data_IF_906159401026
#
_entry.id   IF_906159401026
#
_cell.length_a   1.000
_cell.length_b   1.000
_cell.length_c   1.000
_cell.angle_alpha   90.00
_cell.angle_beta   90.00
_cell.angle_gamma   90.00
#
_symmetry.space_group_name_H-M   'P 1'
#
loop_
_entity.id
_entity.type
_entity.pdbx_description
1 polymer ?
#
# COMPACT_ATOMS: atom_id res chain seq x y z
N UNK A 1 -19.28 -16.39 3.60
CA UNK A 1 -18.58 -15.64 2.52
C UNK A 1 -16.60 -16.14 3.22
N UNK A 2 -15.45 -16.01 1.86
CA UNK A 2 -14.24 -16.46 2.04
C UNK A 2 -13.31 -15.41 2.84
N UNK A 3 -13.21 -15.94 4.59
CA UNK A 3 -12.36 -15.01 4.71
C UNK A 3 -10.94 -15.02 4.43
N UNK A 4 -10.49 -14.29 3.77
CA UNK A 4 -9.40 -13.95 3.02
C UNK A 4 -8.86 -12.93 3.83
N UNK A 5 -7.84 -14.34 4.59
CA UNK A 5 -7.16 -14.04 6.10
C UNK A 5 -5.46 -13.82 5.27
N UNK A 6 -5.14 -14.03 3.80
CA UNK A 6 -3.46 -13.40 3.66
C UNK A 6 -3.18 -13.69 2.29
N UNK A 7 -3.08 -12.20 1.73
CA UNK A 7 -2.51 -12.26 0.27
C UNK A 7 -1.09 -11.89 0.35
N UNK A 8 -0.47 -12.42 -0.76
CA UNK A 8 1.07 -12.41 -0.84
C UNK A 8 1.16 -11.83 -3.09
N UNK A 9 1.47 -10.81 -2.68
CA UNK A 9 1.58 -10.29 -3.65
C UNK A 9 2.85 -9.69 -3.88
N UNK A 10 4.57 -10.25 -3.44
CA UNK A 10 5.30 -9.82 -3.21
C UNK A 10 5.82 -10.24 -4.67
N UNK A 11 7.30 -9.62 -4.80
CA UNK A 11 7.86 -9.90 -6.53
C UNK A 11 6.49 -9.66 -7.94
N UNK A 12 5.99 -8.89 -7.72
CA UNK A 12 5.30 -8.62 -8.41
C UNK A 12 5.83 -6.92 -9.29
N UNK A 13 4.81 -6.17 -10.10
CA UNK A 13 5.84 -5.34 -10.78
C UNK A 13 4.56 -4.13 -10.55
N UNK A 14 3.98 -4.10 -9.43
CA UNK A 14 2.73 -3.46 -8.97
C UNK A 14 3.75 -1.52 -8.34
N UNK A 15 3.40 -0.86 -8.86
CA UNK A 15 3.35 0.53 -8.73
C UNK A 15 2.67 1.02 -7.39
N UNK A 16 1.15 0.53 -7.25
CA UNK A 16 0.39 1.01 -6.18
C UNK A 16 -0.64 -0.25 -6.13
N UNK A 17 -1.16 -0.12 -4.62
CA UNK A 17 -2.40 -0.83 -4.23
C UNK A 17 -3.27 0.03 -4.31
N UNK A 18 -4.30 0.09 -4.56
CA UNK A 18 -5.85 1.00 -4.58
C UNK A 18 -6.42 0.39 -3.75
N UNK A 19 -7.06 1.88 -2.40
CA UNK A 19 -7.99 0.94 -1.14
C UNK A 19 -9.05 0.44 -2.28
N UNK A 20 -9.74 0.90 -3.22
CA UNK A 20 -10.87 0.14 -3.95
C UNK A 20 -10.42 -1.14 -4.38
N UNK A 21 -9.55 -2.12 -4.25
CA UNK A 21 -9.70 -2.91 -4.71
C UNK A 21 -9.64 -3.79 -3.11
N UNK A 22 -9.07 -3.58 -2.14
CA UNK A 22 -9.20 -3.84 -0.86
C UNK A 22 -9.95 -3.48 -0.31
N UNK A 23 -10.53 -2.82 -0.67
CA UNK A 23 -11.94 -1.98 0.37
C UNK A 23 -13.08 -3.28 1.27
N UNK A 24 -13.79 -4.05 0.38
CA UNK A 24 -14.39 -4.95 0.79
C UNK A 24 -13.93 -5.72 1.83
N UNK A 25 -12.51 -6.07 2.24
CA UNK A 25 -11.15 -7.10 2.41
C UNK A 25 -10.73 -6.35 3.63
N UNK A 26 -10.74 -5.60 3.21
CA UNK A 26 -10.11 -4.63 4.52
C UNK A 26 -9.85 -4.74 5.92
N UNK A 27 -11.33 -5.17 6.14
CA UNK A 27 -11.31 -5.65 7.35
C UNK A 27 -11.12 -7.19 8.65
N UNK A 28 -11.17 -8.05 6.64
CA UNK A 28 -10.12 -9.28 7.28
C UNK A 28 -9.18 -9.97 7.00
N UNK A 29 -8.43 -9.01 5.70
CA UNK A 29 -7.59 -8.68 5.19
C UNK A 29 -6.05 -9.32 6.56
N UNK A 30 -6.03 -10.10 7.04
CA UNK A 30 -4.33 -10.88 8.19
C UNK A 30 -3.21 -9.86 7.77
N UNK A 31 -2.74 -10.49 7.13
CA UNK A 31 -1.55 -10.63 5.98
C UNK A 31 -1.14 -9.99 4.79
N UNK A 32 -0.47 -8.96 4.92
CA UNK A 32 -0.22 -8.40 3.47
C UNK A 32 1.45 -8.56 2.98
N UNK A 33 1.90 -9.04 1.54
CA UNK A 33 2.90 -9.31 1.74
C UNK A 33 3.19 -8.42 0.06
N UNK A 34 3.97 -7.50 0.17
CA UNK A 34 4.00 -6.49 -1.29
C UNK A 34 5.66 -5.97 -1.69
N UNK A 35 6.23 -7.23 -0.54
CA UNK A 35 7.89 -6.82 -0.75
C UNK A 35 8.38 -7.10 -2.13
N UNK A 36 9.49 -6.49 -2.63
CA UNK A 36 10.10 -6.57 -4.38
C UNK A 36 8.85 -5.97 -5.41
N UNK A 37 8.00 -5.12 -4.89
CA UNK A 37 7.17 -4.51 -5.93
C UNK A 37 8.00 -2.63 -5.96
N UNK A 38 7.73 -2.21 -7.47
CA UNK A 38 7.90 -1.00 -7.60
C UNK A 38 7.37 0.06 -6.91
N UNK A 39 6.79 0.12 -5.03
CA UNK A 39 5.92 0.60 -4.85
C UNK A 39 6.04 2.27 -4.99
N UNK A 40 5.14 3.27 -5.29
CA UNK A 40 5.00 4.48 -4.80
C UNK A 40 4.17 5.29 -3.82
N UNK A 41 5.10 5.21 -2.65
CA UNK A 41 4.28 6.09 -1.48
C UNK A 41 3.79 7.36 -1.70
N UNK A 42 2.44 7.14 -2.35
CA UNK A 42 1.97 8.65 -2.37
C UNK A 42 0.32 8.38 -1.44
N UNK A 43 -0.57 9.36 -1.61
CA UNK A 43 -1.67 8.87 -1.14
C UNK A 43 -2.46 8.30 -1.45
N UNK A 44 -2.43 8.02 -2.61
CA UNK A 44 -3.05 6.50 -3.50
C UNK A 44 -2.85 5.03 -2.48
N UNK A 45 -1.96 5.10 -1.72
CA UNK A 45 -1.45 3.96 -0.71
C UNK A 45 -2.06 4.30 0.54
N UNK A 46 -2.11 5.40 1.33
CA UNK A 46 -1.96 6.18 2.55
C UNK A 46 -3.21 4.72 3.40
N UNK A 47 -3.98 4.19 2.71
CA UNK A 47 -4.74 3.20 3.51
C UNK A 47 -4.50 2.19 3.98
N UNK A 48 -2.74 2.14 3.76
CA UNK A 48 -2.12 0.82 4.42
C UNK A 48 -1.80 1.79 5.83
N UNK A 49 -1.63 2.60 6.12
CA UNK A 49 -1.25 3.02 7.51
C UNK A 49 -2.07 2.22 8.88
N UNK A 50 -3.77 2.38 8.76
CA UNK A 50 -4.39 1.62 9.72
C UNK A 50 -4.02 0.05 9.65
N UNK A 51 -3.43 -0.82 8.55
CA UNK A 51 -2.88 -2.19 8.66
C UNK A 51 -1.93 -2.40 9.99
N UNK A 52 -1.29 -1.35 9.73
CA UNK A 52 0.18 -1.35 10.82
C UNK A 52 -0.07 -1.82 12.05
N UNK A 53 -1.02 -1.35 12.59
CA UNK A 53 -1.06 -1.79 13.70
C UNK A 53 -1.97 -3.30 14.86
N UNK A 54 -2.56 -4.06 13.82
CA UNK A 54 -3.26 -4.72 13.69
C UNK A 54 -2.74 -6.39 13.49
N UNK A 55 -1.24 -6.20 12.08
CA UNK A 55 -1.23 -6.96 11.02
C UNK A 55 -0.58 -6.75 10.31
N UNK A 56 0.12 -8.19 9.69
CA UNK A 56 1.35 -8.25 9.10
C UNK A 56 1.84 -7.37 7.75
N UNK A 57 2.20 -6.34 7.54
CA UNK A 57 2.52 -6.20 6.61
C UNK A 57 4.24 -5.76 6.04
N UNK A 58 4.32 -6.51 5.10
CA UNK A 58 5.60 -6.18 4.47
C UNK A 58 5.75 -5.27 2.80
N UNK A 59 7.05 -4.60 2.99
CA UNK A 59 7.17 -3.91 1.50
C UNK A 59 8.15 -2.77 1.81
N UNK A 60 8.37 -1.85 0.81
CA UNK A 60 9.25 -0.88 1.15
C UNK A 60 8.82 0.21 -0.37
N UNK A 61 8.74 1.21 0.19
CA UNK A 61 8.68 2.18 -1.12
C UNK A 61 10.02 1.95 -1.86
N UNK A 62 9.69 2.59 -3.61
CA UNK A 62 10.62 2.72 -4.42
C UNK A 62 10.39 4.45 -4.98
N UNK A 63 9.53 5.18 -4.59
CA UNK A 63 8.74 6.24 -4.83
C UNK A 63 7.82 6.62 -3.60
N UNK A 64 8.32 8.25 -3.44
CA UNK A 64 9.43 9.12 -4.12
C UNK A 64 10.74 8.81 -3.41
N UNK A 65 11.83 9.12 -3.99
CA UNK A 65 13.01 9.62 -3.55
C UNK A 65 13.02 10.00 -2.02
N UNK A 66 12.27 10.67 -1.52
CA UNK A 66 12.30 10.89 -0.27
C UNK A 66 12.30 9.48 1.24
N UNK A 67 10.90 8.94 0.46
CA UNK A 67 10.75 7.54 0.79
C UNK A 67 11.10 6.50 0.45
N UNK A 68 12.13 6.23 -0.60
CA UNK A 68 12.78 5.00 -1.36
C UNK A 68 13.41 4.07 -0.01
N UNK A 69 13.29 3.09 -0.25
CA UNK A 69 13.52 1.60 0.68
C UNK A 69 13.16 2.03 2.10
N UNK A 70 11.88 3.06 2.49
CA UNK A 70 11.90 3.00 4.06
C UNK A 70 10.50 2.06 3.88
N UNK A 71 9.89 0.77 4.89
CA UNK A 71 9.34 0.00 4.93
C UNK A 71 7.93 0.82 5.29
N UNK A 72 6.97 0.13 4.52
CA UNK A 72 5.39 0.59 5.00
C UNK A 72 4.98 0.75 6.50
N UNK A 73 5.41 -0.62 6.94
CA UNK A 73 4.98 -0.32 8.56
C UNK A 73 5.87 0.88 9.56
N UNK A 74 6.62 1.62 8.88
CA UNK A 74 7.65 2.70 9.15
C UNK A 74 6.40 4.15 9.24
N UNK A 75 5.64 3.94 7.91
CA UNK A 75 5.32 5.33 7.51
C UNK A 75 3.57 5.59 7.83
N UNK A 76 3.86 6.72 8.07
CA UNK A 76 2.47 8.59 8.95
C UNK A 76 1.93 8.58 7.41
N UNK A 77 0.73 9.21 8.03
CA UNK A 77 -0.46 9.58 7.12
C UNK A 77 0.51 10.87 6.54
N UNK A 78 1.09 11.23 7.67
CA UNK A 78 2.25 12.63 6.67
C UNK A 78 2.95 12.87 6.16
N UNK A 79 3.30 11.25 5.44
CA UNK A 79 4.49 11.28 4.90
C UNK A 79 4.08 11.04 3.44
N UNK A 80 2.39 10.64 3.12
CA UNK A 80 1.78 10.48 1.94
C UNK A 80 1.66 11.51 1.39
N UNK A 81 2.47 12.73 0.85
CA UNK A 81 2.06 14.04 0.53
C UNK A 81 1.50 14.15 -0.70
N UNK A 82 1.98 13.76 -2.22
CA UNK A 82 1.49 13.75 -3.36
C UNK A 82 0.45 13.03 -4.04
N UNK A 83 -0.88 13.79 -4.19
CA UNK A 83 -1.79 12.92 -4.80
C UNK A 83 -1.57 13.77 -6.25
N UNK A 84 -1.33 12.85 -7.76
CA UNK A 84 -1.78 13.50 -8.84
C UNK A 84 -2.91 12.59 -9.29
N UNK A 85 -4.16 13.14 -8.76
CA UNK A 85 -5.03 13.01 -9.30
C UNK A 85 -5.05 12.90 -11.05
N UNK A 86 -4.83 12.27 -11.51
CA UNK A 86 -5.28 12.04 -13.15
C UNK A 86 -6.13 12.38 -13.44
N UNK A 87 -6.03 14.57 -14.13
CA UNK A 87 -6.97 15.24 -14.24
C UNK A 87 -7.23 14.34 -15.66
N UNK A 88 -8.70 14.24 -15.55
CA UNK A 88 -8.87 13.16 -16.56
C UNK A 88 -9.16 14.88 -17.65
N UNK A 89 -8.04 13.83 -18.82
CA UNK A 89 -8.28 14.88 -19.95
C UNK A 89 -9.38 14.54 -20.38
N UNK A 90 -10.40 15.74 -20.76
CA UNK A 90 -11.15 15.99 -21.87
C UNK A 90 -12.94 15.70 -21.83
#
# INVERSE_FOLDING_TARGET
>A
MPDLRSVDLSKNHLSAVSETVFGSVNNHLGDLSLSGNPLICNCNISWIVPLQGHRYLDGYCTEPESLKERSLVTLRNGDFKFCKENVTET
#
